data_IF_238841110277
#
_entry.id   IF_238841110277
#
_cell.length_a   1.000
_cell.length_b   1.000
_cell.length_c   1.000
_cell.angle_alpha   90.00
_cell.angle_beta   90.00
_cell.angle_gamma   90.00
#
_symmetry.space_group_name_H-M   'P 1'
#
loop_
_entity.id
_entity.type
_entity.pdbx_description
1 polymer ?
#
# COMPACT_ATOMS: atom_id res chain seq x y z
N UNK A 1 40.64 16.55 44.06
CA UNK A 1 39.70 17.71 43.75
C UNK A 1 37.98 16.72 43.93
N UNK A 2 37.51 16.97 44.91
CA UNK A 2 35.95 16.89 45.78
C UNK A 2 34.75 17.50 44.76
N UNK A 3 33.91 16.37 44.41
CA UNK A 3 32.69 17.38 43.63
C UNK A 3 31.56 16.27 44.33
N UNK A 4 30.89 15.51 45.46
CA UNK A 4 30.19 15.08 45.40
C UNK A 4 28.97 15.91 45.39
N UNK A 5 27.36 15.59 44.43
CA UNK A 5 26.54 16.40 44.64
C UNK A 5 25.45 15.21 44.42
N UNK A 6 23.91 15.22 44.83
CA UNK A 6 23.26 13.84 45.18
C UNK A 6 22.19 14.05 44.16
N UNK A 7 21.71 13.13 43.67
CA UNK A 7 20.25 13.50 42.90
C UNK A 7 19.36 12.95 43.85
N UNK A 8 19.17 14.07 44.48
CA UNK A 8 17.55 13.98 44.91
C UNK A 8 16.40 14.64 44.22
N UNK A 9 15.53 13.42 43.40
CA UNK A 9 14.38 13.76 43.01
C UNK A 9 13.01 13.54 43.62
N UNK A 10 12.94 14.40 44.58
CA UNK A 10 11.53 14.00 45.53
C UNK A 10 10.44 13.54 44.49
N UNK A 11 9.61 12.34 44.96
CA UNK A 11 8.56 11.90 44.59
C UNK A 11 7.81 12.83 44.78
N UNK A 12 6.73 14.02 44.10
CA UNK A 12 5.65 14.59 44.16
C UNK A 12 4.48 13.80 44.12
N UNK A 13 3.98 12.93 45.21
CA UNK A 13 2.72 12.44 44.83
C UNK A 13 1.21 13.46 44.72
N UNK A 14 1.18 13.13 43.49
CA UNK A 14 -0.34 13.58 43.07
C UNK A 14 -1.85 13.65 44.32
N UNK A 15 -2.47 14.13 44.77
CA UNK A 15 -3.94 14.05 45.69
C UNK A 15 -4.59 13.38 44.71
N UNK A 16 -5.64 12.56 45.27
CA UNK A 16 -6.35 11.76 44.34
C UNK A 16 -7.53 12.43 44.39
N UNK A 17 -7.85 12.51 43.17
CA UNK A 17 -9.33 12.74 43.02
C UNK A 17 -10.63 12.42 43.34
N UNK A 18 -11.42 13.16 43.86
CA UNK A 18 -12.63 13.25 44.25
C UNK A 18 -13.60 12.15 43.20
N UNK A 19 -14.30 11.20 43.81
CA UNK A 19 -15.15 10.24 42.74
C UNK A 19 -16.35 10.81 42.43
N UNK A 20 -16.54 10.49 41.22
CA UNK A 20 -17.87 11.06 40.39
C UNK A 20 -19.03 11.53 41.38
N UNK A 21 -20.11 12.32 41.46
CA UNK A 21 -21.31 12.18 41.83
C UNK A 21 -22.28 10.54 40.86
N UNK A 22 -22.62 10.04 41.95
CA UNK A 22 -23.95 8.38 41.22
C UNK A 22 -24.34 8.98 40.33
N UNK A 23 -24.30 8.06 38.96
CA UNK A 23 -24.99 8.03 37.55
C UNK A 23 -26.77 8.42 38.72
N UNK A 24 -27.58 9.37 38.55
CA UNK A 24 -28.66 8.66 38.39
C UNK A 24 -28.87 7.78 37.02
N UNK A 25 -28.99 6.52 36.67
CA UNK A 25 -29.43 5.68 36.24
C UNK A 25 -31.35 5.58 35.78
N UNK A 26 -31.20 6.94 35.03
CA UNK A 26 -32.12 6.87 34.31
C UNK A 26 -32.36 6.16 33.12
N UNK A 27 -33.21 4.75 32.76
CA UNK A 27 -33.02 3.55 31.68
C UNK A 27 -33.03 4.79 29.90
N UNK A 28 -31.56 5.05 29.38
CA UNK A 28 -32.16 5.35 28.09
C UNK A 28 -33.05 4.00 27.00
N UNK A 29 -33.91 5.00 26.93
CA UNK A 29 -35.27 3.81 25.85
C UNK A 29 -33.87 3.13 25.16
N UNK A 30 -34.53 1.96 24.62
CA UNK A 30 -33.62 1.79 23.70
C UNK A 30 -33.72 2.38 22.27
N UNK A 31 -32.95 2.69 21.70
CA UNK A 31 -32.48 2.76 20.65
C UNK A 31 -32.91 1.84 19.27
N UNK A 32 -34.51 2.62 19.08
CA UNK A 32 -34.42 1.71 17.73
C UNK A 32 -33.46 1.57 17.28
N UNK A 33 -33.36 0.13 16.25
CA UNK A 33 -32.74 -0.01 15.44
C UNK A 33 -32.51 0.81 14.08
N UNK A 34 -31.69 1.87 13.91
CA UNK A 34 -31.64 2.04 12.30
C UNK A 34 -30.91 1.57 11.54
N UNK A 35 -32.05 0.80 11.12
CA UNK A 35 -32.20 0.06 9.64
C UNK A 35 -31.43 1.19 8.74
N UNK A 36 -30.21 0.65 8.42
CA UNK A 36 -29.10 0.95 7.84
C UNK A 36 -29.88 0.20 6.53
N UNK A 37 -30.77 1.01 5.41
CA UNK A 37 -31.22 0.69 4.30
C UNK A 37 -30.44 -0.02 3.14
N UNK A 38 -29.88 -1.21 3.34
CA UNK A 38 -29.18 -2.04 2.65
C UNK A 38 -29.12 -1.47 1.32
N UNK A 39 -28.24 -0.78 0.88
CA UNK A 39 -28.43 -0.17 -0.82
C UNK A 39 -28.25 -1.42 -0.94
N UNK A 40 -29.48 -1.63 -2.48
CA UNK A 40 -29.33 -2.30 -3.52
C UNK A 40 -28.52 -2.91 -3.88
N UNK A 41 -27.46 -3.97 -3.82
CA UNK A 41 -26.11 -4.21 -4.56
C UNK A 41 -26.54 -4.34 -6.01
N UNK A 42 -25.75 -2.83 -6.51
CA UNK A 42 -25.71 -3.02 -8.02
C UNK A 42 -25.51 -4.45 -9.13
N UNK A 43 -26.25 -4.80 -9.87
CA UNK A 43 -26.41 -6.29 -10.71
C UNK A 43 -24.77 -6.17 -10.86
N UNK A 44 -23.99 -7.34 -10.88
CA UNK A 44 -22.80 -7.53 -11.16
C UNK A 44 -22.92 -7.53 -12.53
N UNK A 45 -23.75 -7.16 -13.87
CA UNK A 45 -23.40 -7.66 -14.62
C UNK A 45 -23.36 -5.85 -15.27
N UNK A 46 -24.47 -5.02 -14.54
CA UNK A 46 -23.99 -3.41 -14.92
C UNK A 46 -23.15 -2.88 -14.53
N UNK A 47 -22.49 -3.60 -13.32
CA UNK A 47 -21.33 -2.90 -12.45
C UNK A 47 -19.88 -3.57 -13.25
N UNK A 48 -19.86 -4.20 -13.95
CA UNK A 48 -19.40 -4.43 -15.12
C UNK A 48 -18.86 -3.82 -16.29
N UNK A 49 -20.17 -3.57 -17.03
CA UNK A 49 -20.25 -2.63 -18.05
C UNK A 49 -19.91 -1.30 -17.50
N UNK A 50 -20.35 -1.07 -16.56
CA UNK A 50 -19.87 0.63 -15.90
C UNK A 50 -18.57 0.95 -16.02
N UNK A 51 -17.68 0.20 -15.12
CA UNK A 51 -16.41 -0.06 -14.79
C UNK A 51 -15.50 0.17 -16.40
N UNK A 52 -15.82 -1.12 -16.89
CA UNK A 52 -15.21 -1.35 -18.19
C UNK A 52 -14.92 -0.15 -19.10
N UNK A 53 -16.48 0.64 -19.49
CA UNK A 53 -16.63 1.78 -19.86
C UNK A 53 -15.89 3.38 -19.32
N UNK A 54 -16.17 2.99 -17.95
CA UNK A 54 -14.79 4.08 -17.56
C UNK A 54 -13.78 4.34 -17.92
N UNK A 55 -12.98 2.69 -17.73
CA UNK A 55 -12.03 2.01 -17.70
C UNK A 55 -10.74 2.65 -19.25
N UNK A 56 -12.00 2.73 -20.48
CA UNK A 56 -12.10 2.69 -21.45
C UNK A 56 -11.19 3.92 -22.01
N UNK A 57 -12.15 4.97 -21.21
CA UNK A 57 -11.96 6.28 -21.29
C UNK A 57 -11.06 6.73 -20.63
N UNK A 58 -10.60 6.20 -19.11
CA UNK A 58 -9.77 6.93 -18.32
C UNK A 58 -8.78 6.15 -17.83
N UNK A 59 -8.00 5.23 -18.61
CA UNK A 59 -6.68 4.36 -18.29
C UNK A 59 -6.03 5.06 -18.52
N UNK A 60 -4.74 4.96 -17.37
CA UNK A 60 -3.77 5.25 -17.74
C UNK A 60 -2.97 4.78 -18.69
N UNK A 61 -2.14 6.04 -19.86
CA UNK A 61 -1.24 5.08 -20.76
C UNK A 61 0.09 4.86 -19.89
N UNK A 62 -0.28 3.25 -20.07
CA UNK A 62 1.13 2.28 -19.25
C UNK A 62 1.89 1.56 -20.59
N UNK A 63 3.24 1.37 -20.84
CA UNK A 63 3.77 1.13 -21.77
C UNK A 63 3.56 -0.35 -21.26
N UNK A 64 3.16 -1.43 -20.50
CA UNK A 64 2.76 -2.51 -20.49
C UNK A 64 1.00 -3.07 -20.26
N UNK A 65 0.65 -1.74 -20.48
CA UNK A 65 -0.99 -1.97 -21.45
C UNK A 65 -1.18 -1.98 -22.64
N UNK A 66 0.36 -1.24 -23.46
CA UNK A 66 -0.16 -1.54 -24.82
C UNK A 66 0.64 -3.02 -25.53
N UNK A 67 -0.34 -3.09 -26.42
CA UNK A 67 -0.02 -4.37 -27.54
C UNK A 67 1.60 -4.98 -27.76
N UNK A 68 2.33 -3.91 -27.52
CA UNK A 68 3.64 -4.40 -27.67
C UNK A 68 4.05 -4.89 -26.94
N UNK A 69 3.94 -4.37 -25.36
CA UNK A 69 4.53 -5.42 -24.39
C UNK A 69 4.28 -6.93 -24.30
N UNK A 70 3.79 -7.49 -25.32
CA UNK A 70 3.59 -9.03 -25.25
C UNK A 70 3.22 -9.34 -23.90
N UNK A 71 3.22 -11.10 -24.08
CA UNK A 71 3.53 -11.96 -22.81
C UNK A 71 4.71 -11.03 -22.00
N UNK A 72 5.77 -11.52 -22.12
CA UNK A 72 6.63 -10.88 -21.69
C UNK A 72 7.00 -9.78 -20.95
N UNK A 73 6.39 -8.51 -21.69
CA UNK A 73 6.38 -7.12 -20.86
C UNK A 73 5.53 -7.22 -19.62
N UNK A 74 4.37 -7.72 -20.34
CA UNK A 74 3.08 -8.05 -19.06
C UNK A 74 3.90 -8.74 -17.84
N UNK A 75 4.49 -9.52 -18.03
CA UNK A 75 4.76 -10.90 -16.81
C UNK A 75 5.68 -9.92 -15.80
N UNK A 76 7.01 -8.83 -17.00
CA UNK A 76 7.93 -8.20 -15.87
C UNK A 76 7.41 -7.07 -15.08
N UNK A 77 6.55 -6.36 -15.57
CA UNK A 77 5.66 -5.12 -15.15
C UNK A 77 4.54 -5.82 -13.71
N UNK A 78 4.00 -6.97 -14.09
CA UNK A 78 3.45 -7.35 -12.51
C UNK A 78 4.53 -7.64 -11.56
N UNK A 79 5.35 -8.46 -11.51
CA UNK A 79 6.54 -8.67 -10.52
C UNK A 79 7.51 -7.31 -10.36
N UNK A 80 7.42 -5.98 -10.99
CA UNK A 80 8.00 -5.18 -10.63
C UNK A 80 6.77 -4.59 -9.83
N UNK A 81 5.48 -4.57 -10.14
CA UNK A 81 5.18 -3.55 -9.71
C UNK A 81 4.52 -4.38 -8.23
N UNK A 82 4.52 -5.49 -7.73
CA UNK A 82 5.32 -6.00 -6.42
C UNK A 82 5.46 -5.01 -5.20
N UNK A 83 3.98 -4.49 -4.43
CA UNK A 83 4.56 -3.84 -3.18
C UNK A 83 5.64 -2.02 -3.91
N UNK A 84 5.92 -1.57 -5.01
CA UNK A 84 6.18 -1.01 -5.97
C UNK A 84 5.23 0.08 -6.67
N UNK A 85 5.79 1.78 -6.82
CA UNK A 85 4.42 2.12 -6.71
C UNK A 85 5.04 2.47 -8.28
N UNK A 86 3.68 2.59 -9.46
CA UNK A 86 4.13 2.83 -10.63
C UNK A 86 5.27 3.87 -11.83
N UNK A 87 5.43 4.85 -10.52
CA UNK A 87 5.94 6.08 -10.99
C UNK A 87 7.75 5.42 -11.24
N UNK A 88 8.29 4.61 -10.03
CA UNK A 88 9.11 3.85 -9.75
C UNK A 88 9.75 3.05 -10.53
N UNK A 89 8.56 2.14 -10.84
CA UNK A 89 8.56 1.21 -11.81
C UNK A 89 8.72 1.35 -13.49
N UNK A 90 8.50 2.40 -13.81
CA UNK A 90 8.37 3.10 -14.86
C UNK A 90 9.82 3.37 -15.92
N UNK A 91 10.65 3.81 -15.27
CA UNK A 91 11.84 4.06 -16.03
C UNK A 91 12.40 2.57 -15.77
N UNK A 92 12.88 1.55 -14.93
CA UNK A 92 12.82 0.56 -14.52
C UNK A 92 12.87 -0.54 -15.47
N UNK A 93 11.65 -0.19 -15.85
CA UNK A 93 10.64 -1.56 -16.84
C UNK A 93 11.02 -0.93 -18.00
N UNK A 94 11.23 0.20 -19.04
CA UNK A 94 11.97 0.90 -19.64
C UNK A 94 13.35 0.12 -20.10
N UNK A 95 13.91 0.02 -19.35
CA UNK A 95 15.28 0.03 -19.48
C UNK A 95 15.80 -1.51 -18.83
N UNK A 96 14.79 -2.44 -18.48
CA UNK A 96 14.48 -3.66 -18.69
C UNK A 96 14.52 -4.51 -20.00
N UNK A 97 13.18 -3.80 -20.46
CA UNK A 97 12.70 -4.38 -21.93
C UNK A 97 13.59 -3.88 -22.93
N UNK A 98 14.40 -2.67 -22.86
CA UNK A 98 15.56 -2.29 -23.73
C UNK A 98 16.17 -3.44 -23.98
N UNK A 99 17.27 -3.62 -22.31
CA UNK A 99 18.15 -4.64 -22.39
C UNK A 99 17.76 -6.23 -22.69
N UNK A 100 16.49 -6.89 -22.24
CA UNK A 100 16.19 -8.13 -22.67
C UNK A 100 14.65 -8.28 -23.24
N UNK A 101 14.59 -7.72 -24.77
CA UNK A 101 13.54 -7.61 -24.73
C UNK A 101 12.83 -9.16 -24.88
N UNK A 102 13.24 -9.99 -24.94
CA UNK A 102 12.47 -11.25 -24.96
C UNK A 102 13.36 -12.36 -23.50
N UNK A 103 12.20 -13.24 -23.03
CA UNK A 103 13.11 -13.96 -21.58
C UNK A 103 14.27 -14.96 -22.40
N UNK A 104 14.49 -14.75 -23.45
CA UNK A 104 15.56 -16.20 -23.62
C UNK A 104 17.29 -14.94 -23.60
N UNK A 105 16.69 -13.65 -23.61
CA UNK A 105 17.94 -12.59 -23.89
C UNK A 105 18.12 -12.28 -22.28
N UNK A 106 17.59 -12.51 -21.13
CA UNK A 106 17.72 -12.32 -19.75
C UNK A 106 18.36 -13.79 -19.55
N UNK A 107 17.87 -14.90 -19.96
CA UNK A 107 17.91 -16.79 -19.76
C UNK A 107 19.89 -16.56 -20.27
N UNK A 108 20.16 -16.05 -20.90
CA UNK A 108 21.45 -16.01 -21.76
C UNK A 108 22.70 -15.11 -20.81
N UNK A 109 22.18 -14.39 -20.03
CA UNK A 109 22.98 -13.40 -19.24
C UNK A 109 23.42 -14.29 -17.42
N UNK A 110 24.63 -13.82 -16.94
CA UNK A 110 25.02 -13.99 -15.70
C UNK A 110 23.44 -13.67 -14.89
N UNK A 111 22.82 -14.55 -13.36
CA UNK A 111 21.78 -13.69 -12.90
C UNK A 111 22.12 -12.82 -12.10
N UNK A 112 23.42 -12.31 -11.60
CA UNK A 112 23.97 -11.73 -11.08
C UNK A 112 23.64 -10.20 -12.14
N UNK A 113 23.71 -9.87 -13.39
CA UNK A 113 23.11 -9.12 -14.27
C UNK A 113 21.50 -8.50 -13.84
N UNK A 114 20.67 -9.25 -14.02
CA UNK A 114 19.64 -9.25 -13.43
C UNK A 114 19.15 -8.23 -12.26
N UNK A 115 19.68 -9.11 -10.93
CA UNK A 115 19.73 -8.30 -10.12
C UNK A 115 20.11 -6.79 -9.70
N UNK A 116 21.00 -6.87 -10.74
CA UNK A 116 22.23 -5.43 -10.62
C UNK A 116 20.81 -4.40 -11.39
N UNK A 117 20.20 -5.18 -12.23
CA UNK A 117 19.31 -3.79 -13.10
C UNK A 117 18.21 -4.21 -12.28
N UNK A 118 17.69 -4.94 -11.58
CA UNK A 118 16.77 -4.87 -10.48
C UNK A 118 16.92 -3.64 -9.67
N UNK A 119 18.38 -3.49 -9.06
CA UNK A 119 18.85 -2.42 -8.18
C UNK A 119 18.14 -2.62 -6.96
N UNK A 120 17.18 -1.74 -6.59
CA UNK A 120 16.30 -1.40 -5.70
C UNK A 120 14.88 -1.45 -5.66
N UNK A 121 14.50 -1.66 -6.75
CA UNK A 121 13.07 -2.00 -6.36
C UNK A 121 12.31 -2.59 -5.49
N UNK A 122 10.93 -2.19 -4.92
CA UNK A 122 11.17 -3.31 -3.56
C UNK A 122 11.24 -2.65 -2.04
N UNK A 123 11.06 -2.97 -1.08
CA UNK A 123 11.29 -2.38 0.15
C UNK A 123 12.78 -1.91 -0.03
N UNK A 124 13.24 -1.04 0.84
CA UNK A 124 14.33 -1.02 1.39
C UNK A 124 14.45 -1.65 2.58
N UNK A 125 15.29 -2.55 3.12
CA UNK A 125 15.74 -3.51 4.20
C UNK A 125 15.41 -2.00 5.02
N UNK A 126 14.50 -2.49 6.05
CA UNK A 126 14.68 -1.70 7.30
C UNK A 126 16.07 -2.08 8.11
N UNK A 127 16.97 -1.95 8.44
CA UNK A 127 17.36 -1.82 9.81
C UNK A 127 17.27 -2.75 11.23
#
# INVERSE_FOLDING_TARGET
MTATFPHSATSTASPASPPPPAASDSPVPPASPTSRTSAAVPDAAALHTSVIAWFETNARDLPWRRPEAGAWGVMVSEFMLQQTPVSRVLPVYEQWLARWPRPADLAAEAPGEAVRAWGRLGYPRRP
#
